data_IF_732770730439
#
_entry.id   IF_732770730439
#
_cell.length_a   1.000
_cell.length_b   1.000
_cell.length_c   1.000
_cell.angle_alpha   90.00
_cell.angle_beta   90.00
_cell.angle_gamma   90.00
#
_symmetry.space_group_name_H-M   'P 1'
#
loop_
_entity.id
_entity.type
_entity.pdbx_description
1 polymer ?
#
# COMPACT_ATOMS: atom_id res chain seq x y z
N UNK A 1 -27.53 -12.12 -32.63
CA UNK A 1 -27.56 -11.06 -31.41
C UNK A 1 -28.07 -11.19 -30.09
N UNK A 2 -27.27 -12.60 -30.04
CA UNK A 2 -26.85 -13.36 -28.63
C UNK A 2 -25.36 -13.32 -28.08
N UNK A 3 -24.81 -12.21 -28.06
CA UNK A 3 -23.20 -11.78 -28.03
C UNK A 3 -23.32 -10.73 -27.08
N UNK A 4 -24.41 -9.39 -27.15
CA UNK A 4 -24.37 -8.84 -25.77
C UNK A 4 -25.05 -9.18 -24.34
N UNK A 5 -25.47 -10.09 -24.22
CA UNK A 5 -25.97 -10.80 -22.88
C UNK A 5 -24.38 -11.50 -22.10
N UNK A 6 -23.78 -11.99 -22.48
CA UNK A 6 -22.58 -12.42 -21.79
C UNK A 6 -21.80 -11.31 -21.17
N UNK A 7 -21.69 -9.79 -21.71
CA UNK A 7 -20.43 -9.08 -20.81
C UNK A 7 -20.90 -8.68 -19.85
N UNK A 8 -22.19 -8.64 -19.85
CA UNK A 8 -22.66 -7.70 -18.90
C UNK A 8 -22.81 -8.65 -17.12
N UNK A 9 -22.83 -9.91 -17.37
CA UNK A 9 -23.24 -10.67 -16.13
C UNK A 9 -21.34 -10.75 -15.07
N UNK A 10 -20.30 -10.91 -15.45
CA UNK A 10 -19.35 -10.49 -14.83
C UNK A 10 -19.02 -9.85 -14.42
N UNK A 11 -19.54 -8.23 -14.55
CA UNK A 11 -19.59 -7.15 -13.83
C UNK A 11 -20.60 -6.89 -12.85
N UNK A 12 -21.22 -8.26 -12.32
CA UNK A 12 -22.19 -8.06 -11.25
C UNK A 12 -21.93 -8.88 -9.96
N UNK A 13 -21.47 -10.03 -10.92
CA UNK A 13 -21.11 -11.12 -9.30
C UNK A 13 -19.63 -10.70 -8.65
N UNK A 14 -19.61 -9.30 -8.24
CA UNK A 14 -19.47 -8.92 -6.62
C UNK A 14 -19.84 -9.56 -5.97
N UNK A 15 -19.15 -9.44 -4.50
CA UNK A 15 -20.28 -9.15 -3.12
C UNK A 15 -20.72 -10.64 -2.25
N UNK A 16 -20.23 -11.97 -2.45
CA UNK A 16 -20.94 -12.50 -1.69
C UNK A 16 -19.85 -14.11 -1.90
N UNK A 17 -19.30 -14.91 -0.74
CA UNK A 17 -18.80 -15.57 -0.41
C UNK A 17 -17.18 -16.45 -0.17
N UNK A 18 -16.72 -15.21 0.60
CA UNK A 18 -15.57 -15.68 0.76
C UNK A 18 -15.54 -15.22 2.30
N UNK A 19 -16.38 -14.67 2.78
CA UNK A 19 -16.69 -14.70 4.32
C UNK A 19 -16.95 -16.49 4.78
N UNK A 20 -16.48 -16.84 5.84
CA UNK A 20 -16.37 -18.23 6.30
C UNK A 20 -15.63 -19.31 5.88
N UNK A 21 -14.39 -19.34 5.77
CA UNK A 21 -13.78 -20.46 6.65
C UNK A 21 -12.57 -20.96 6.36
N UNK A 22 -11.56 -19.96 7.28
CA UNK A 22 -10.63 -20.37 7.49
C UNK A 22 -10.02 -19.94 8.98
N UNK A 23 -10.20 -20.65 10.29
CA UNK A 23 -10.37 -19.99 11.05
C UNK A 23 -8.36 -20.19 11.69
N UNK A 24 -7.91 -19.29 12.66
CA UNK A 24 -7.00 -19.63 13.60
C UNK A 24 -5.30 -19.53 12.71
N UNK A 25 -4.91 -18.35 12.44
CA UNK A 25 -3.50 -18.51 13.48
C UNK A 25 -2.62 -17.21 12.71
N UNK A 26 -3.16 -15.74 13.67
CA UNK A 26 -2.03 -15.13 13.88
C UNK A 26 -2.42 -13.97 14.38
N UNK A 27 -2.30 -13.85 15.84
CA UNK A 27 -2.17 -12.76 16.59
C UNK A 27 -1.54 -11.71 15.79
N UNK A 28 -1.84 -10.63 15.22
CA UNK A 28 -1.65 -9.29 15.26
C UNK A 28 -2.22 -8.21 16.08
N UNK A 29 -2.37 -7.87 17.34
CA UNK A 29 -2.80 -7.10 17.80
C UNK A 29 -3.38 -5.80 16.84
N UNK A 30 -4.22 -5.48 16.36
CA UNK A 30 -4.38 -3.99 15.66
C UNK A 30 -5.12 -3.27 17.29
N UNK A 31 -4.71 -3.02 18.40
CA UNK A 31 -4.87 -2.29 19.03
C UNK A 31 -5.47 -0.88 18.82
N UNK A 32 -6.99 -0.92 18.46
CA UNK A 32 -7.41 0.25 18.15
C UNK A 32 -7.97 1.60 19.71
N UNK A 33 -6.74 1.92 19.85
CA UNK A 33 -7.02 2.82 20.87
C UNK A 33 -7.54 4.35 20.67
N UNK A 34 -8.96 4.62 21.02
CA UNK A 34 -9.80 5.91 20.82
C UNK A 34 -9.11 6.71 22.41
N UNK A 35 -8.56 8.17 22.45
CA UNK A 35 -9.08 8.78 21.99
C UNK A 35 -7.55 9.92 22.30
N UNK A 36 -6.86 10.74 20.98
CA UNK A 36 -5.23 10.69 21.23
C UNK A 36 -4.69 9.58 21.24
N UNK A 37 -4.39 8.97 20.29
CA UNK A 37 -3.49 7.71 20.28
C UNK A 37 -2.22 7.75 19.18
N UNK A 38 -1.04 7.52 19.10
CA UNK A 38 0.25 7.33 18.66
C UNK A 38 -0.04 6.88 17.05
N UNK A 39 -0.35 8.28 15.92
CA UNK A 39 -0.59 8.48 14.42
C UNK A 39 0.32 7.44 13.96
N UNK A 40 1.30 7.11 14.22
CA UNK A 40 2.81 6.53 13.75
C UNK A 40 2.63 4.84 14.36
N UNK A 41 1.56 4.30 13.78
CA UNK A 41 1.28 2.87 13.82
C UNK A 41 2.06 2.20 12.72
N UNK A 42 2.41 1.09 12.53
CA UNK A 42 2.84 0.01 10.97
C UNK A 42 1.55 -0.05 10.37
N UNK A 43 1.57 -0.39 9.56
CA UNK A 43 0.66 -0.39 7.73
C UNK A 43 -0.21 0.95 7.93
N UNK A 44 0.38 2.03 8.64
CA UNK A 44 -0.82 3.85 8.19
C UNK A 44 0.17 3.73 7.10
N UNK A 45 -0.80 4.61 5.43
CA UNK A 45 -0.49 5.11 4.67
C UNK A 45 0.27 5.86 4.80
N UNK A 46 1.34 6.86 4.22
CA UNK A 46 2.05 8.05 5.13
C UNK A 46 2.32 8.69 3.05
N UNK A 47 2.18 9.98 3.08
CA UNK A 47 2.95 10.74 2.12
C UNK A 47 4.14 11.01 2.19
N UNK A 48 5.43 10.63 1.37
CA UNK A 48 6.83 11.08 2.00
C UNK A 48 7.08 13.19 1.01
N UNK A 49 7.13 13.86 2.43
CA UNK A 49 7.26 14.77 1.96
C UNK A 49 8.14 15.66 1.11
N UNK A 50 9.60 15.27 1.58
CA UNK A 50 11.12 15.85 1.03
C UNK A 50 12.04 14.50 0.25
N UNK A 51 12.81 15.26 -0.25
CA UNK A 51 13.81 14.14 -1.24
C UNK A 51 13.05 13.55 -2.41
N UNK A 52 14.31 12.65 -2.81
CA UNK A 52 13.72 11.80 -4.19
C UNK A 52 12.88 11.28 -4.38
N UNK A 53 12.11 10.85 -3.47
CA UNK A 53 10.80 10.11 -3.51
C UNK A 53 9.73 11.13 -3.19
N UNK A 54 9.77 12.61 -2.86
CA UNK A 54 8.57 12.97 -2.01
C UNK A 54 7.52 13.49 -3.06
N UNK A 55 6.26 13.52 -2.89
CA UNK A 55 4.68 13.32 -3.56
C UNK A 55 4.54 11.70 -3.58
N UNK A 56 5.30 10.62 -3.66
CA UNK A 56 5.00 9.31 -3.26
C UNK A 56 4.15 8.99 -2.10
N UNK A 57 3.46 7.94 -2.14
CA UNK A 57 2.65 7.28 -1.27
C UNK A 57 3.61 5.89 -0.48
N UNK A 58 3.43 6.07 0.21
CA UNK A 58 4.19 4.86 1.46
C UNK A 58 3.30 4.34 2.84
N UNK A 59 3.99 3.28 2.75
CA UNK A 59 3.57 2.79 4.39
C UNK A 59 4.58 2.16 5.29
N UNK A 60 4.10 2.53 6.46
CA UNK A 60 5.00 2.81 7.38
C UNK A 60 5.27 1.21 7.73
N UNK A 61 6.30 0.57 8.19
CA UNK A 61 6.81 -1.11 8.37
C UNK A 61 7.42 -1.28 9.52
N UNK A 62 7.89 -0.32 9.83
CA UNK A 62 8.46 -0.30 11.54
C UNK A 62 8.54 1.36 11.89
N UNK A 63 8.16 1.32 13.07
CA UNK A 63 8.44 2.77 13.88
C UNK A 63 10.11 2.20 14.97
N UNK A 64 10.27 3.74 15.37
CA UNK A 64 11.26 3.60 15.96
C UNK A 64 11.24 4.75 16.38
N UNK A 65 10.42 5.08 18.01
CA UNK A 65 10.12 5.97 18.69
C UNK A 65 11.75 6.80 19.38
N UNK A 66 12.33 5.93 19.90
CA UNK A 66 13.44 6.08 20.82
C UNK A 66 14.78 6.85 20.14
N UNK A 67 14.78 6.22 18.98
CA UNK A 67 15.88 6.70 17.68
C UNK A 67 16.60 5.52 18.18
N UNK A 68 17.77 5.68 16.92
CA UNK A 68 18.66 4.27 17.08
C UNK A 68 19.91 5.28 17.31
N UNK A 69 21.20 4.03 17.23
CA UNK A 69 22.62 4.75 17.52
C UNK A 69 23.31 5.67 16.02
N UNK A 70 22.63 5.78 15.62
CA UNK A 70 23.08 6.33 13.80
C UNK A 70 21.77 7.66 13.84
N UNK A 71 20.60 7.59 14.65
CA UNK A 71 19.72 9.00 14.55
C UNK A 71 19.18 8.60 15.65
N UNK A 72 19.47 10.07 16.52
CA UNK A 72 18.60 9.56 17.94
C UNK A 72 17.30 10.46 18.26
N UNK A 73 16.52 10.77 16.74
CA UNK A 73 15.64 11.22 16.60
C UNK A 73 14.64 9.86 15.93
N UNK A 74 13.35 10.35 16.68
CA UNK A 74 12.08 9.19 15.80
C UNK A 74 12.24 9.10 14.29
N UNK A 75 12.24 8.05 14.05
CA UNK A 75 12.18 7.56 12.94
C UNK A 75 11.45 6.51 12.57
N UNK A 76 10.80 6.79 11.20
CA UNK A 76 9.71 5.51 10.98
C UNK A 76 10.45 4.68 9.43
N UNK A 77 10.76 3.48 9.21
CA UNK A 77 10.75 2.47 8.20
C UNK A 77 9.85 2.80 7.40
N UNK A 78 10.19 2.87 5.84
CA UNK A 78 8.86 3.20 4.51
C UNK A 78 9.20 2.53 3.60
N UNK A 79 8.02 1.83 3.35
CA UNK A 79 7.82 1.05 1.98
C UNK A 79 6.96 2.07 1.22
N UNK A 80 7.43 2.04 -0.18
CA UNK A 80 6.87 3.15 -0.93
C UNK A 80 6.85 2.56 -2.37
N UNK A 81 6.35 3.47 -3.25
CA UNK A 81 6.28 3.00 -4.17
C UNK A 81 6.60 3.98 -5.35
N UNK A 82 8.02 4.28 -5.72
CA UNK A 82 8.71 4.78 -7.30
C UNK A 82 7.79 5.40 -8.25
N UNK A 83 7.67 4.12 -9.20
CA UNK A 83 7.31 4.39 -10.35
C UNK A 83 6.18 3.70 -9.98
N UNK A 84 4.69 4.20 -10.07
CA UNK A 84 3.47 3.88 -10.03
C UNK A 84 3.13 3.01 -11.30
N UNK A 85 2.31 2.04 -11.58
CA UNK A 85 1.67 1.64 -12.07
C UNK A 85 0.80 2.57 -13.24
N UNK A 86 1.32 2.36 -14.60
CA UNK A 86 0.87 3.52 -15.72
C UNK A 86 -0.52 2.97 -16.33
N UNK A 87 -1.66 3.65 -16.50
CA UNK A 87 -3.00 2.80 -16.90
C UNK A 87 -2.19 2.41 -18.49
N UNK A 88 -3.21 1.04 -18.26
CA UNK A 88 -3.37 0.24 -19.24
C UNK A 88 -4.72 0.54 -19.81
N UNK A 89 -4.99 0.33 -21.38
CA UNK A 89 -6.08 0.75 -22.33
C UNK A 89 -6.11 -0.67 -23.23
N UNK A 90 -6.94 -1.57 -23.13
CA UNK A 90 -7.27 -2.71 -24.32
C UNK A 90 -6.45 -3.16 -25.62
N UNK A 91 -6.38 -1.60 -26.39
CA UNK A 91 -5.61 -1.61 -27.86
C UNK A 91 -4.05 -1.91 -27.33
N UNK A 92 -3.21 -2.06 -26.44
CA UNK A 92 -2.18 -1.80 -25.80
C UNK A 92 -1.53 -3.60 -26.44
N UNK A 93 -0.45 -3.84 -26.64
CA UNK A 93 0.22 -5.11 -27.13
C UNK A 93 0.94 -5.91 -25.29
N UNK A 94 0.63 -7.27 -25.37
CA UNK A 94 1.59 -7.76 -24.25
C UNK A 94 2.99 -7.09 -23.52
N UNK A 95 3.53 -6.91 -24.71
CA UNK A 95 4.69 -6.59 -24.31
C UNK A 95 4.72 -4.64 -23.77
N UNK A 96 4.00 -3.64 -24.13
CA UNK A 96 4.07 -2.92 -23.85
C UNK A 96 3.10 -2.71 -22.03
N UNK A 97 2.10 -3.67 -22.08
CA UNK A 97 1.49 -3.91 -20.66
C UNK A 97 2.10 -4.01 -19.76
N UNK A 98 3.13 -5.28 -19.89
CA UNK A 98 4.22 -5.86 -19.13
C UNK A 98 4.83 -4.71 -18.34
N UNK A 99 5.56 -3.81 -19.44
CA UNK A 99 6.32 -2.46 -19.47
C UNK A 99 6.05 -1.52 -18.61
N UNK A 100 4.56 -1.51 -18.76
CA UNK A 100 3.61 -0.63 -17.66
C UNK A 100 3.38 -0.07 -16.70
N UNK A 101 2.97 -1.99 -16.41
CA UNK A 101 2.13 -2.67 -15.00
C UNK A 101 3.85 -3.19 -13.96
N UNK A 102 4.92 -2.78 -14.52
CA UNK A 102 6.25 -3.07 -14.33
C UNK A 102 6.28 -1.78 -12.59
N UNK A 103 6.01 -2.31 -11.59
CA UNK A 103 6.15 -1.38 -10.28
C UNK A 103 7.74 -1.23 -9.83
N UNK A 104 7.98 -0.04 -9.60
CA UNK A 104 9.61 0.42 -9.07
C UNK A 104 9.29 0.04 -7.12
N UNK A 105 9.70 -0.01 -6.22
CA UNK A 105 9.30 0.11 -5.25
C UNK A 105 10.40 0.53 -4.43
N UNK A 106 10.47 1.10 -3.33
CA UNK A 106 11.70 2.05 -3.21
C UNK A 106 11.71 1.58 -1.15
N UNK A 107 12.88 1.29 -0.23
CA UNK A 107 12.50 1.60 1.04
C UNK A 107 13.16 2.74 1.59
N UNK A 108 12.90 3.41 2.43
CA UNK A 108 13.45 4.55 2.95
C UNK A 108 13.39 4.89 4.81
N UNK A 109 13.91 4.88 5.17
CA UNK A 109 13.75 5.69 6.79
C UNK A 109 13.63 6.85 6.69
N UNK A 110 12.15 7.62 6.40
CA UNK A 110 12.10 8.64 7.03
C UNK A 110 11.57 9.51 8.38
N UNK A 111 12.28 10.76 8.83
CA UNK A 111 11.66 11.22 10.03
C UNK A 111 10.78 11.63 10.42
N UNK A 112 10.65 11.50 11.62
CA UNK A 112 9.25 11.49 12.45
C UNK A 112 8.32 13.31 12.33
N UNK A 113 9.41 13.96 12.49
CA UNK A 113 9.19 15.23 12.64
C UNK A 113 8.36 16.07 11.31
N UNK A 114 7.28 15.55 11.39
CA UNK A 114 6.58 16.36 10.89
C UNK A 114 4.88 16.34 10.83
#
# INVERSE_FOLDING_TARGET
MASYCFFVQSVLDELHDNFFFCGLFLSTGIEYTPIMGKIMKPGKVVLVLSGRYAGRKAIVVKNYDEGTSDKPYGHAFVAGIDRYPRKVNKRMGKNKIHKRSKIKPFVKTDPVHT
#
